data_IF_457836577922
#
_entry.id   IF_457836577922
#
_cell.length_a   1.000
_cell.length_b   1.000
_cell.length_c   1.000
_cell.angle_alpha   90.00
_cell.angle_beta   90.00
_cell.angle_gamma   90.00
#
_symmetry.space_group_name_H-M   'P 1'
#
loop_
_entity.id
_entity.type
_entity.pdbx_description
1 polymer ?
#
# COMPACT_ATOMS: atom_id res chain seq x y z
N UNK A 1 -5.40 23.86 7.72
CA UNK A 1 -4.01 25.10 7.87
C UNK A 1 -3.88 24.76 6.59
N UNK A 2 -3.79 23.80 6.31
CA UNK A 2 -3.38 23.43 4.58
C UNK A 2 -4.29 23.79 3.22
N UNK A 3 -5.40 24.34 3.31
CA UNK A 3 -6.20 24.73 2.76
C UNK A 3 -6.14 26.40 2.40
N UNK A 4 -5.41 26.96 3.56
CA UNK A 4 -5.07 28.33 3.68
C UNK A 4 -3.93 28.51 2.56
N UNK A 5 -3.11 27.47 2.99
CA UNK A 5 -1.54 27.91 1.92
C UNK A 5 -1.44 27.49 0.47
N UNK A 6 -2.69 26.16 0.59
CA UNK A 6 -2.91 26.04 -1.22
C UNK A 6 -3.13 27.26 -1.20
N UNK A 7 -4.70 27.93 -1.56
CA UNK A 7 -5.00 29.18 -1.94
C UNK A 7 -4.19 30.16 -2.14
N UNK A 8 -3.69 30.78 -1.25
CA UNK A 8 -2.64 31.62 -1.08
C UNK A 8 -1.90 31.11 -2.32
N UNK A 9 -1.53 29.94 -3.00
CA UNK A 9 -0.40 29.58 -3.36
C UNK A 9 -1.22 29.34 -5.25
N UNK A 10 -2.78 29.17 -4.95
CA UNK A 10 -3.22 29.58 -6.24
C UNK A 10 -3.27 30.74 -6.47
N UNK A 11 -3.76 31.91 -5.86
CA UNK A 11 -3.72 33.26 -5.81
C UNK A 11 -2.44 33.55 -6.75
N UNK A 12 -1.69 33.40 -6.10
CA UNK A 12 -0.05 33.78 -5.97
C UNK A 12 0.60 33.60 -7.53
N UNK A 13 -0.37 31.79 -8.27
CA UNK A 13 -0.13 31.79 -9.48
C UNK A 13 -0.98 32.41 -10.56
N UNK A 14 -2.40 32.80 -10.23
CA UNK A 14 -3.40 33.74 -11.14
C UNK A 14 -3.01 34.70 -10.87
N UNK A 15 -2.32 35.35 -10.05
CA UNK A 15 -2.17 36.92 -10.28
C UNK A 15 -0.43 37.25 -10.88
N UNK A 16 0.32 36.55 -10.77
CA UNK A 16 1.65 36.46 -11.04
C UNK A 16 2.38 36.03 -12.50
N UNK A 17 1.31 35.15 -12.52
CA UNK A 17 1.19 34.27 -14.17
C UNK A 17 0.53 34.23 -14.95
N UNK A 18 -0.80 33.64 -14.16
CA UNK A 18 -2.00 33.49 -15.28
C UNK A 18 -2.59 34.73 -16.14
N UNK A 19 -2.90 36.00 -15.47
CA UNK A 19 -3.47 37.08 -15.60
C UNK A 19 -2.63 38.06 -16.55
N UNK A 20 -1.13 38.04 -16.10
CA UNK A 20 -0.08 38.50 -17.28
C UNK A 20 -0.16 37.93 -18.35
N UNK A 21 -0.12 36.35 -18.79
CA UNK A 21 -0.11 35.72 -19.85
C UNK A 21 -0.92 35.66 -20.85
N UNK A 22 -2.50 35.70 -20.10
CA UNK A 22 -3.94 35.91 -20.79
C UNK A 22 -4.18 37.68 -21.16
N UNK A 23 -3.43 38.19 -20.82
CA UNK A 23 -3.72 40.00 -20.69
C UNK A 23 -2.89 40.09 -21.38
N UNK A 24 -1.61 40.44 -21.75
CA UNK A 24 -0.57 40.67 -22.56
C UNK A 24 -0.87 40.15 -24.15
N UNK A 25 -0.83 40.93 -24.82
CA UNK A 25 -1.14 40.92 -26.75
C UNK A 25 0.27 41.36 -27.42
N UNK A 26 0.55 40.77 -27.75
CA UNK A 26 1.74 41.23 -29.60
C UNK A 26 1.01 42.27 -30.26
N UNK A 27 1.60 42.64 -31.44
CA UNK A 27 1.17 44.05 -31.98
C UNK A 27 0.09 43.19 -32.62
N UNK A 28 0.01 42.34 -33.38
CA UNK A 28 -1.81 41.35 -33.73
C UNK A 28 -2.80 41.29 -32.81
N UNK A 29 -2.81 41.64 -31.42
CA UNK A 29 -3.80 41.52 -30.77
C UNK A 29 -3.84 40.07 -30.06
N UNK A 30 -2.63 39.07 -30.40
CA UNK A 30 -2.73 37.73 -29.95
C UNK A 30 -1.97 37.36 -28.52
N UNK A 31 -2.49 36.85 -27.12
CA UNK A 31 -1.62 36.47 -26.17
C UNK A 31 -1.04 35.53 -26.46
N UNK A 32 0.37 35.66 -27.11
CA UNK A 32 1.21 34.43 -27.84
C UNK A 32 1.71 33.90 -26.84
N UNK A 33 1.67 34.31 -25.58
CA UNK A 33 2.42 33.35 -24.20
C UNK A 33 1.04 32.25 -23.77
N UNK A 34 0.20 32.80 -23.54
CA UNK A 34 -1.09 32.08 -23.48
C UNK A 34 -1.32 30.90 -24.36
N UNK A 35 -1.58 31.40 -25.69
CA UNK A 35 -1.17 30.49 -26.65
C UNK A 35 -0.37 29.11 -26.42
N UNK A 36 0.93 29.53 -26.24
CA UNK A 36 1.82 28.54 -26.00
C UNK A 36 1.24 27.42 -25.09
N UNK A 37 1.14 28.34 -23.77
CA UNK A 37 0.92 27.08 -22.68
C UNK A 37 -0.08 26.45 -23.07
N UNK A 38 -1.27 27.12 -23.48
CA UNK A 38 -2.47 26.27 -24.79
C UNK A 38 -2.22 24.91 -24.77
N UNK A 39 -1.25 25.27 -26.13
CA UNK A 39 -0.60 24.15 -26.77
C UNK A 39 0.01 23.26 -26.46
N UNK A 40 1.20 23.64 -25.60
CA UNK A 40 1.65 22.65 -24.46
C UNK A 40 0.54 21.85 -23.30
N UNK A 41 -0.35 22.44 -22.77
CA UNK A 41 -1.23 21.55 -22.23
C UNK A 41 -2.06 20.58 -23.05
N UNK A 42 -2.44 21.06 -24.55
CA UNK A 42 -3.12 19.90 -25.13
C UNK A 42 -2.35 18.88 -25.89
N UNK A 43 -0.90 18.99 -25.89
CA UNK A 43 -0.28 18.44 -26.79
C UNK A 43 0.51 17.29 -25.21
N UNK A 44 0.67 17.77 -24.57
CA UNK A 44 1.46 16.89 -23.01
C UNK A 44 0.25 16.45 -22.04
N UNK A 45 -0.44 17.02 -22.21
CA UNK A 45 -1.85 16.79 -21.07
C UNK A 45 -3.07 15.55 -21.93
N UNK A 46 -3.43 15.86 -22.93
CA UNK A 46 -4.79 15.22 -23.15
C UNK A 46 -4.47 13.75 -23.41
N UNK A 47 -3.01 13.75 -24.09
CA UNK A 47 -2.67 11.94 -24.04
C UNK A 47 -2.92 11.09 -22.80
N UNK A 48 -2.86 11.96 -22.09
CA UNK A 48 -2.34 11.75 -20.05
C UNK A 48 -3.75 11.49 -19.65
N UNK A 49 -4.13 12.13 -19.76
CA UNK A 49 -5.66 12.33 -19.11
C UNK A 49 -6.78 12.24 -19.98
N UNK A 50 -6.76 11.49 -20.97
CA UNK A 50 -7.86 11.74 -22.44
C UNK A 50 -8.78 10.18 -21.22
N UNK A 51 -10.08 10.35 -21.41
CA UNK A 51 -11.23 9.40 -21.28
C UNK A 51 -11.16 8.06 -21.50
N UNK A 52 -10.21 7.93 -23.24
CA UNK A 52 -10.14 6.50 -23.49
C UNK A 52 -8.63 6.04 -22.88
N UNK A 53 -8.10 6.89 -22.51
CA UNK A 53 -7.17 5.95 -21.88
C UNK A 53 -7.45 5.69 -20.38
N UNK A 54 -8.48 6.21 -19.89
CA UNK A 54 -9.11 5.93 -18.38
C UNK A 54 -9.95 4.77 -18.54
N UNK A 55 -10.69 4.82 -19.56
CA UNK A 55 -11.55 3.43 -19.34
C UNK A 55 -10.96 2.70 -19.60
N UNK A 56 -9.69 2.24 -20.61
CA UNK A 56 -9.26 1.21 -21.22
C UNK A 56 -7.89 0.77 -19.78
N UNK A 57 -7.70 2.00 -19.11
CA UNK A 57 -6.46 1.18 -17.79
C UNK A 57 -8.07 0.94 -16.60
N UNK A 58 -8.81 1.36 -16.50
CA UNK A 58 -9.64 0.74 -15.71
C UNK A 58 -10.36 -0.78 -15.93
N UNK A 59 -10.60 -0.86 -17.29
CA UNK A 59 -10.87 -2.18 -17.48
C UNK A 59 -10.15 -3.30 -17.32
N UNK A 60 -8.76 -2.66 -18.26
CA UNK A 60 -7.63 -3.63 -18.47
C UNK A 60 -7.15 -4.19 -16.73
N UNK A 61 -7.13 -3.23 -15.55
CA UNK A 61 -6.39 -3.01 -14.53
C UNK A 61 -7.44 -3.91 -13.69
N UNK A 62 -8.97 -3.29 -13.45
CA UNK A 62 -9.52 -3.67 -12.71
C UNK A 62 -10.83 -4.47 -12.77
N UNK A 63 -11.33 -4.05 -14.38
CA UNK A 63 -12.68 -4.88 -14.43
C UNK A 63 -12.44 -6.20 -14.89
N UNK A 64 -11.47 -6.18 -16.03
CA UNK A 64 -11.41 -7.82 -16.32
C UNK A 64 -10.74 -8.70 -15.51
N UNK A 65 -9.83 -8.66 -14.43
CA UNK A 65 -9.40 -8.94 -13.19
C UNK A 65 -10.71 -9.49 -12.10
N UNK A 66 -11.16 -8.09 -11.42
CA UNK A 66 -12.47 -8.67 -11.11
C UNK A 66 -13.62 -9.68 -11.60
N UNK A 67 -13.90 -9.38 -12.90
CA UNK A 67 -14.83 -10.38 -13.70
C UNK A 67 -13.91 -12.03 -13.62
N UNK A 68 -12.61 -11.84 -13.72
CA UNK A 68 -12.26 -13.15 -13.94
C UNK A 68 -11.86 -13.82 -12.80
N UNK A 69 -11.59 -12.86 -11.40
CA UNK A 69 -11.88 -13.25 -9.96
C UNK A 69 -13.17 -14.02 -9.35
N UNK A 70 -14.22 -12.96 -9.93
CA UNK A 70 -15.60 -13.74 -9.86
C UNK A 70 -15.74 -14.90 -10.26
N UNK A 71 -15.73 -14.96 -11.56
CA UNK A 71 -16.13 -16.31 -11.74
C UNK A 71 -15.13 -17.68 -11.61
N UNK A 72 -14.09 -17.45 -10.94
CA UNK A 72 -13.26 -18.38 -9.88
C UNK A 72 -14.16 -18.79 -8.70
N UNK A 73 -14.66 -17.45 -8.04
CA UNK A 73 -15.13 -17.68 -6.88
C UNK A 73 -16.44 -18.80 -6.94
N UNK A 74 -17.45 -18.31 -8.02
CA UNK A 74 -18.70 -18.73 -8.61
C UNK A 74 -18.48 -20.30 -9.18
N UNK A 75 -17.16 -20.54 -9.41
CA UNK A 75 -17.20 -21.53 -9.93
C UNK A 75 -17.67 -22.96 -8.52
N UNK A 76 -17.67 -24.60 -9.62
CA UNK A 76 -18.20 -25.26 -8.65
C UNK A 76 -19.31 -25.10 -7.47
N UNK A 77 -20.44 -24.12 -7.84
CA UNK A 77 -20.98 -23.73 -6.43
C UNK A 77 -20.83 -22.88 -5.70
N UNK A 78 -19.29 -22.31 -5.45
CA UNK A 78 -19.01 -20.95 -4.95
C UNK A 78 -18.40 -21.80 -4.04
N UNK A 79 -17.73 -22.87 -4.02
CA UNK A 79 -17.19 -23.45 -3.27
C UNK A 79 -15.77 -22.21 -2.51
N UNK A 80 -15.05 -21.80 -3.07
CA UNK A 80 -14.41 -20.91 -2.87
C UNK A 80 -14.83 -19.67 -1.90
N UNK A 81 -15.71 -19.18 -2.69
CA UNK A 81 -16.85 -18.04 -2.05
C UNK A 81 -16.75 -17.88 -0.58
N UNK A 82 -17.57 -19.13 -0.80
CA UNK A 82 -17.91 -19.82 1.01
C UNK A 82 -16.52 -20.00 1.96
N UNK A 83 -15.49 -20.82 1.39
CA UNK A 83 -14.36 -20.96 1.98
C UNK A 83 -14.08 -19.24 2.91
N UNK A 84 -13.82 -18.56 1.52
CA UNK A 84 -13.60 -17.04 1.96
C UNK A 84 -14.67 -16.26 3.21
N UNK A 85 -15.39 -17.00 2.80
CA UNK A 85 -16.23 -16.28 4.33
C UNK A 85 -16.49 -17.10 5.34
N UNK A 86 -16.05 -18.64 5.56
CA UNK A 86 -15.31 -19.27 6.61
C UNK A 86 -14.56 -18.72 7.27
N UNK A 87 -13.67 -18.67 6.52
CA UNK A 87 -12.15 -18.11 7.09
C UNK A 87 -12.65 -16.23 7.86
N UNK A 88 -12.97 -15.61 6.79
CA UNK A 88 -13.28 -14.17 7.59
C UNK A 88 -14.07 -14.86 8.81
N UNK A 89 -15.11 -15.81 9.05
CA UNK A 89 -15.93 -15.62 10.01
C UNK A 89 -14.86 -15.93 11.56
N UNK A 90 -14.35 -17.10 10.78
CA UNK A 90 -13.43 -17.62 11.99
C UNK A 90 -12.29 -16.80 12.92
N UNK A 91 -11.83 -15.99 11.75
CA UNK A 91 -11.18 -14.58 12.08
C UNK A 91 -11.29 -13.54 12.97
N UNK A 92 -12.37 -13.24 12.72
CA UNK A 92 -13.44 -12.17 13.17
C UNK A 92 -13.47 -12.84 14.93
N UNK A 93 -13.87 -14.22 15.26
CA UNK A 93 -14.32 -14.35 16.02
C UNK A 93 -13.02 -15.19 17.27
N UNK A 94 -11.68 -15.00 16.44
CA UNK A 94 -10.53 -15.88 17.21
C UNK A 94 -9.70 -14.90 17.17
N UNK A 95 -9.91 -13.79 16.49
CA UNK A 95 -8.31 -12.79 16.72
C UNK A 95 -8.26 -12.02 17.79
N UNK A 96 -9.21 -11.85 19.06
CA UNK A 96 -8.67 -11.32 19.71
C UNK A 96 -7.96 -12.20 20.85
N UNK A 97 -8.08 -13.51 20.65
CA UNK A 97 -7.76 -14.27 21.55
C UNK A 97 -6.14 -14.87 20.79
N UNK A 98 -5.28 -14.11 19.80
CA UNK A 98 -4.12 -14.37 19.18
C UNK A 98 -3.33 -13.20 20.22
N UNK A 99 -2.17 -13.83 20.32
CA UNK A 99 -1.20 -13.12 21.23
C UNK A 99 0.27 -13.88 20.83
N UNK A 100 1.19 -12.54 21.04
CA UNK A 100 2.40 -12.92 20.84
C UNK A 100 3.04 -13.08 22.10
N UNK A 101 4.00 -14.44 22.64
CA UNK A 101 4.88 -14.60 23.54
C UNK A 101 6.06 -14.23 23.14
N UNK A 102 7.04 -15.09 23.88
CA UNK A 102 8.54 -14.52 23.88
C UNK A 102 9.03 -14.12 22.71
N UNK A 103 9.88 -13.01 22.67
CA UNK A 103 10.31 -12.38 21.17
C UNK A 103 12.18 -12.84 21.82
N UNK A 104 12.97 -13.40 20.81
CA UNK A 104 13.80 -13.49 20.93
C UNK A 104 15.02 -12.49 20.10
N UNK A 105 15.71 -11.33 20.22
CA UNK A 105 16.79 -11.18 19.09
C UNK A 105 17.95 -11.28 19.36
N UNK A 106 18.83 -11.92 18.07
CA UNK A 106 20.46 -12.83 18.03
C UNK A 106 20.78 -11.38 17.38
N UNK A 107 21.89 -11.13 17.40
CA UNK A 107 22.68 -9.82 16.77
C UNK A 107 23.83 -10.36 16.34
N UNK A 108 24.72 -10.55 15.08
CA UNK A 108 25.87 -10.87 14.73
C UNK A 108 25.94 -9.73 14.38
N UNK A 109 27.49 -9.96 13.33
CA UNK A 109 28.02 -8.09 13.09
C UNK A 109 27.34 -7.83 11.72
N UNK A 110 26.42 -8.76 11.55
CA UNK A 110 26.24 -8.51 9.98
C UNK A 110 24.67 -8.44 9.53
N UNK A 111 23.88 -9.01 10.70
CA UNK A 111 22.55 -9.45 10.78
C UNK A 111 21.56 -9.65 12.13
N UNK A 112 20.40 -9.44 12.07
CA UNK A 112 19.66 -9.28 13.20
C UNK A 112 18.81 -10.65 13.15
N UNK A 113 18.38 -11.42 13.76
CA UNK A 113 17.67 -12.52 13.62
C UNK A 113 16.55 -12.64 15.09
N UNK A 114 15.39 -12.26 14.53
CA UNK A 114 14.14 -12.32 14.75
C UNK A 114 13.61 -13.51 15.58
N UNK A 115 13.13 -13.90 16.76
CA UNK A 115 12.07 -15.38 16.79
C UNK A 115 11.30 -14.62 17.35
N UNK A 116 9.97 -14.80 17.54
CA UNK A 116 8.70 -14.52 18.32
C UNK A 116 7.47 -15.96 17.96
N UNK A 117 7.49 -16.08 19.55
CA UNK A 117 6.44 -17.11 19.59
C UNK A 117 4.83 -16.38 19.57
N UNK A 118 4.01 -17.20 18.53
CA UNK A 118 2.78 -17.18 18.18
C UNK A 118 1.79 -17.84 18.94
N UNK A 119 0.66 -17.23 19.30
CA UNK A 119 -0.34 -17.79 19.78
C UNK A 119 -1.72 -18.41 18.93
N UNK A 120 -2.14 -18.86 17.93
CA UNK A 120 -3.39 -19.17 17.62
C UNK A 120 -4.31 -19.75 17.80
N UNK A 121 -4.17 -20.61 18.78
CA UNK A 121 -5.15 -21.60 19.39
C UNK A 121 -5.29 -22.41 18.11
N UNK A 122 -6.56 -22.28 17.98
CA UNK A 122 -7.51 -23.28 17.03
C UNK A 122 -7.63 -22.81 15.59
N UNK A 123 -6.90 -21.28 15.21
CA UNK A 123 -6.55 -20.91 14.17
C UNK A 123 -5.81 -21.57 13.04
N UNK A 124 -5.84 -22.13 11.67
CA UNK A 124 -4.96 -22.48 11.04
C UNK A 124 -3.86 -21.40 10.53
N UNK A 125 -2.69 -21.83 11.03
CA UNK A 125 -0.95 -21.05 10.76
C UNK A 125 -0.80 -20.81 9.08
N UNK A 126 -1.97 -21.34 8.14
CA UNK A 126 -1.64 -21.29 7.35
C UNK A 126 -2.22 -19.67 6.32
N UNK A 127 -3.86 -19.90 7.27
CA UNK A 127 -4.45 -18.63 7.28
C UNK A 127 -4.28 -17.17 7.53
N UNK A 128 -3.10 -17.09 8.06
CA UNK A 128 -2.77 -15.86 8.28
C UNK A 128 -1.18 -15.69 7.74
N UNK A 129 -0.61 -14.50 7.83
CA UNK A 129 0.71 -14.15 8.02
C UNK A 129 1.44 -13.28 8.93
N UNK A 130 2.41 -13.75 9.85
CA UNK A 130 3.37 -12.85 10.48
C UNK A 130 4.51 -12.52 10.13
N UNK A 131 4.53 -10.88 9.83
CA UNK A 131 5.38 -10.21 9.38
C UNK A 131 5.91 -9.29 10.66
N UNK A 132 7.67 -9.40 10.60
CA UNK A 132 8.01 -8.27 10.87
C UNK A 132 7.73 -6.40 10.24
N UNK A 133 7.91 -6.10 10.78
CA UNK A 133 6.98 -4.53 10.34
C UNK A 133 8.20 -3.51 11.21
N UNK A 134 8.74 -2.56 9.97
CA UNK A 134 9.14 -1.19 10.56
C UNK A 134 9.30 0.17 9.95
N UNK A 135 8.73 0.82 10.35
CA UNK A 135 8.18 2.13 9.57
C UNK A 135 9.17 3.20 8.43
N UNK A 136 9.36 3.16 7.48
CA UNK A 136 10.00 3.96 6.84
C UNK A 136 11.02 4.86 7.50
N UNK A 137 11.85 4.79 7.35
CA UNK A 137 13.19 6.58 7.94
C UNK A 137 13.08 7.58 6.83
N UNK A 138 12.87 8.59 7.89
CA UNK A 138 12.39 10.49 7.07
C UNK A 138 11.45 9.76 5.75
N UNK A 139 10.46 9.62 6.14
CA UNK A 139 9.26 9.40 5.18
C UNK A 139 9.22 8.09 4.14
N UNK A 140 10.34 7.69 4.03
CA UNK A 140 10.63 6.48 3.27
C UNK A 140 9.53 5.60 3.52
N UNK A 141 9.49 4.57 2.69
CA UNK A 141 8.40 3.32 2.56
C UNK A 141 8.30 2.29 3.73
N UNK A 142 7.57 1.73 4.32
CA UNK A 142 7.89 0.69 5.63
C UNK A 142 8.26 -0.25 5.20
N UNK A 143 9.59 -0.81 5.90
CA UNK A 143 9.79 -2.19 5.93
C UNK A 143 8.57 -3.20 6.09
N UNK A 144 8.30 -4.29 5.45
CA UNK A 144 7.83 -5.35 5.83
C UNK A 144 8.53 -6.86 5.21
N UNK A 145 8.59 -7.60 6.51
CA UNK A 145 9.42 -8.95 6.51
C UNK A 145 8.82 -10.27 6.63
N UNK A 146 8.33 -11.27 5.88
CA UNK A 146 7.30 -11.95 6.18
C UNK A 146 8.66 -12.85 7.34
N UNK A 147 7.82 -13.10 8.06
CA UNK A 147 8.49 -14.67 9.17
C UNK A 147 7.94 -15.63 8.77
N UNK A 148 9.23 -17.46 8.49
CA UNK A 148 9.02 -18.13 8.27
C UNK A 148 8.73 -18.95 9.53
N UNK A 149 7.67 -20.23 9.46
CA UNK A 149 7.39 -20.84 10.88
C UNK A 149 8.15 -22.06 10.68
N UNK A 150 8.82 -22.04 12.17
CA UNK A 150 10.05 -22.68 12.25
C UNK A 150 10.04 -24.07 13.16
N UNK A 151 9.22 -24.11 14.00
CA UNK A 151 8.56 -25.03 14.92
C UNK A 151 7.06 -24.75 15.35
N UNK A 152 6.39 -25.49 16.16
CA UNK A 152 5.11 -25.63 16.79
C UNK A 152 6.22 -25.74 18.41
N UNK A 153 5.48 -24.73 19.60
CA UNK A 153 5.82 -25.30 20.26
C UNK A 153 5.32 -26.44 21.43
N UNK A 154 6.38 -26.77 22.02
CA UNK A 154 6.12 -28.30 22.69
C UNK A 154 5.07 -27.83 24.20
N UNK A 155 4.04 -28.28 24.12
CA UNK A 155 3.01 -28.39 25.35
C UNK A 155 2.21 -27.29 25.15
N UNK A 156 2.35 -26.14 23.84
CA UNK A 156 0.86 -25.67 23.74
C UNK A 156 0.14 -25.97 22.32
N UNK A 157 -1.08 -26.11 22.39
CA UNK A 157 -2.02 -26.18 21.53
C UNK A 157 -1.92 -25.07 20.55
N UNK A 158 -1.78 -24.87 19.53
CA UNK A 158 -2.04 -23.58 18.48
C UNK A 158 -0.46 -22.42 18.78
N UNK A 159 0.65 -22.95 19.19
CA UNK A 159 1.71 -22.30 19.63
C UNK A 159 2.96 -22.47 18.35
N UNK A 160 3.24 -21.49 17.98
CA UNK A 160 4.48 -21.71 16.96
C UNK A 160 5.39 -20.43 17.05
N UNK A 161 7.03 -20.60 16.61
CA UNK A 161 7.51 -19.77 16.90
C UNK A 161 7.79 -19.44 15.08
N UNK A 162 8.06 -18.39 14.84
CA UNK A 162 8.30 -17.85 13.66
C UNK A 162 9.84 -17.20 13.80
N UNK A 163 10.38 -17.03 12.57
CA UNK A 163 11.56 -16.38 12.58
C UNK A 163 11.69 -15.64 11.14
N UNK A 164 12.51 -14.40 11.58
CA UNK A 164 12.97 -13.21 10.09
C UNK A 164 14.31 -13.27 10.21
N UNK A 165 15.59 -13.08 9.43
CA UNK A 165 16.50 -12.42 9.59
C UNK A 165 16.29 -10.81 8.33
N UNK A 166 16.98 -10.20 9.00
CA UNK A 166 16.95 -8.68 8.45
C UNK A 166 18.60 -8.39 8.89
N UNK A 167 19.13 -7.22 7.62
CA UNK A 167 20.44 -7.02 7.85
C UNK A 167 20.75 -6.30 8.55
N UNK A 168 22.03 -5.96 9.41
CA UNK A 168 22.18 -5.21 10.63
C UNK A 168 22.31 -3.79 10.26
N UNK A 169 22.70 -3.37 9.05
CA UNK A 169 22.52 -1.59 8.20
C UNK A 169 21.22 -1.13 8.28
N UNK A 170 20.33 -2.61 8.61
CA UNK A 170 18.69 -1.43 8.44
C UNK A 170 18.37 -1.27 10.08
N UNK A 171 18.42 0.15 10.22
CA UNK A 171 18.01 0.91 11.85
C UNK A 171 16.62 0.43 12.00
N UNK A 172 16.45 -0.77 12.77
CA UNK A 172 14.83 -0.91 13.64
C UNK A 172 15.12 -0.23 15.12
N UNK A 173 13.69 0.97 14.89
CA UNK A 173 13.33 1.78 15.79
C UNK A 173 12.59 0.66 16.78
N UNK A 174 12.80 0.19 18.35
CA UNK A 174 12.49 -0.54 18.72
C UNK A 174 10.87 0.47 19.23
N UNK A 175 9.81 0.59 19.22
CA UNK A 175 8.99 1.28 20.09
C UNK A 175 8.39 -0.03 20.91
N UNK A 176 8.90 0.41 22.40
CA UNK A 176 8.36 0.14 23.83
C UNK A 176 6.50 0.01 23.95
#
# INVERSE_FOLDING_TARGET
AWDAVEAEALYDLLEREVIPEFYTRDESCIPTAWVKRMRESMARLTPRFSANRTVREYTEQHYLPAAAAYHLRMAKKGVIGRQIVDWERSLEQKWAALHFGELKVGTDAERHIFKVEVYMNDLDPNAVRVELYADGVKGGAPMRQEMKRVRQLAGASGGYVYSAVVPAHQRIIRRE
#
